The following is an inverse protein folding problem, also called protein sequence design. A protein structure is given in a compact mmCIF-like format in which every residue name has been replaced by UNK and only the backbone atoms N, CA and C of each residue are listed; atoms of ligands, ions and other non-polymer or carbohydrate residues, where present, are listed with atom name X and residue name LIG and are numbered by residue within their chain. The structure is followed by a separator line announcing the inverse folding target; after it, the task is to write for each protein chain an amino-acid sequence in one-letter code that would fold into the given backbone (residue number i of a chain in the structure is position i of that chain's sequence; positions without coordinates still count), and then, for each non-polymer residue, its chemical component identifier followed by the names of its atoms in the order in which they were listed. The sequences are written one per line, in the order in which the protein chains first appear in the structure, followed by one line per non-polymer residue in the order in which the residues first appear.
data_IF_273017074376
#
_entry.id   IF_273017074376
#
_cell.length_a   1.000
_cell.length_b   1.000
_cell.length_c   1.000
_cell.angle_alpha   90.00
_cell.angle_beta   90.00
_cell.angle_gamma   90.00
#
_symmetry.space_group_name_H-M   'P 1'
#
loop_
_entity.id
_entity.type
_entity.pdbx_description
1 polymer ?
#
# COMPACT_ATOMS: atom_id res chain seq x y z
N UNK A 1 -11.63 34.64 -20.77
CA UNK A 1 -11.55 34.03 -19.44
C UNK A 1 -11.85 32.88 -19.44
N UNK A 2 -11.35 31.97 -18.51
CA UNK A 2 -10.92 30.76 -18.55
C UNK A 2 -11.91 29.99 -18.13
N UNK A 3 -13.01 29.28 -18.41
CA UNK A 3 -14.39 28.32 -17.93
C UNK A 3 -13.26 27.11 -17.04
N UNK A 4 -13.61 27.08 -15.75
CA UNK A 4 -12.90 26.32 -14.94
C UNK A 4 -14.19 25.25 -14.97
N UNK A 5 -14.43 24.35 -15.62
CA UNK A 5 -15.49 23.51 -15.31
C UNK A 5 -14.74 22.67 -14.58
N UNK A 6 -15.42 22.38 -13.75
CA UNK A 6 -15.31 21.91 -12.23
C UNK A 6 -15.83 20.77 -12.30
N UNK A 7 -15.12 19.57 -12.58
CA UNK A 7 -15.94 18.11 -12.94
C UNK A 7 -15.77 17.50 -11.72
N UNK A 8 -16.82 16.45 -11.00
CA UNK A 8 -16.56 16.03 -10.06
C UNK A 8 -15.62 14.73 -9.81
N UNK A 9 -14.78 14.64 -8.80
CA UNK A 9 -14.28 13.50 -8.42
C UNK A 9 -13.16 13.19 -9.24
N UNK A 10 -12.27 14.00 -9.68
CA UNK A 10 -11.11 13.40 -9.80
C UNK A 10 -10.08 12.89 -8.55
N UNK A 11 -10.10 11.76 -7.98
CA UNK A 11 -9.04 11.10 -7.10
C UNK A 11 -7.60 11.71 -7.59
N UNK A 12 -7.18 12.56 -6.64
CA UNK A 12 -6.06 13.52 -6.88
C UNK A 12 -4.68 10.99 -6.99
N UNK A 13 -4.38 11.18 -8.05
CA UNK A 13 -3.68 9.96 -8.59
C UNK A 13 -1.78 10.10 -8.01
N UNK A 14 -1.63 9.51 -7.32
CA UNK A 14 -0.32 9.20 -6.37
C UNK A 14 0.45 8.29 -6.93
N UNK A 15 1.97 8.68 -7.72
CA UNK A 15 2.76 7.97 -7.94
C UNK A 15 3.84 7.03 -7.29
N UNK A 16 4.19 6.23 -6.99
CA UNK A 16 5.18 5.41 -6.20
C UNK A 16 6.19 4.73 -7.09
N UNK A 17 7.63 5.12 -7.20
CA UNK A 17 8.78 4.14 -7.87
C UNK A 17 9.00 2.79 -7.12
N UNK A 18 9.65 1.58 -7.24
CA UNK A 18 10.22 1.04 -6.46
C UNK A 18 11.90 1.68 -6.55
N UNK A 19 12.52 1.14 -5.79
CA UNK A 19 14.06 1.31 -5.32
C UNK A 19 14.92 1.52 -6.62
N UNK A 20 14.83 1.06 -7.40
CA UNK A 20 15.53 0.84 -9.17
C UNK A 20 15.02 1.94 -9.60
N UNK A 21 13.17 2.77 -9.78
CA UNK A 21 12.83 3.33 -10.71
C UNK A 21 12.56 2.76 -11.70
N UNK A 22 12.37 1.48 -11.63
CA UNK A 22 11.99 0.93 -12.92
C UNK A 22 10.69 0.25 -13.18
N UNK A 23 10.40 0.30 -11.72
CA UNK A 23 9.13 -0.02 -11.64
C UNK A 23 8.11 1.13 -11.03
N UNK A 24 6.63 0.71 -11.42
CA UNK A 24 6.15 1.76 -10.74
C UNK A 24 4.45 1.65 -10.53
N UNK A 25 4.05 2.01 -9.22
CA UNK A 25 2.31 2.01 -9.30
C UNK A 25 1.42 3.29 -9.05
N UNK A 26 0.58 2.93 -9.58
CA UNK A 26 -0.56 4.82 -9.41
C UNK A 26 -1.53 3.94 -7.98
N UNK A 27 -1.69 5.19 -7.52
CA UNK A 27 -2.89 4.78 -6.17
C UNK A 27 -3.85 6.31 -6.22
N UNK A 28 -4.95 5.88 -5.89
CA UNK A 28 -5.66 7.31 -5.58
C UNK A 28 -5.36 7.74 -4.13
N UNK A 29 -6.26 8.59 -3.91
CA UNK A 29 -5.90 9.74 -2.43
C UNK A 29 -6.07 8.91 -1.26
N UNK A 30 -6.74 7.77 -1.18
CA UNK A 30 -7.22 7.04 -0.29
C UNK A 30 -6.21 5.53 -0.65
N UNK A 31 -4.98 5.23 -1.17
CA UNK A 31 -3.97 4.21 -1.50
C UNK A 31 -4.92 3.23 -2.26
N UNK A 32 -5.76 3.24 -2.68
CA UNK A 32 -6.51 2.26 -3.70
C UNK A 32 -5.73 2.04 -5.19
N UNK A 33 -5.34 0.95 -5.57
CA UNK A 33 -4.99 0.84 -6.69
C UNK A 33 -5.46 0.88 -7.62
N UNK A 34 -4.51 1.73 -8.75
CA UNK A 34 -5.24 2.53 -10.03
C UNK A 34 -4.37 1.75 -11.34
N UNK A 35 -2.78 1.50 -11.49
CA UNK A 35 -2.18 1.05 -12.40
C UNK A 35 -0.60 1.15 -11.68
N UNK A 36 0.17 -0.01 -12.75
CA UNK A 36 1.40 -0.20 -12.26
C UNK A 36 1.94 -0.43 -14.06
N UNK A 37 3.41 -0.28 -13.95
CA UNK A 37 4.03 -0.36 -15.13
C UNK A 37 5.21 -0.44 -14.58
N UNK A 38 6.07 -0.64 -15.46
CA UNK A 38 7.26 -0.79 -15.91
C UNK A 38 8.38 0.39 -17.17
N UNK A 39 9.26 0.94 -16.66
CA UNK A 39 10.32 1.39 -17.44
C UNK A 39 11.35 0.45 -18.35
N UNK A 40 11.48 1.17 -19.24
CA UNK A 40 12.49 0.22 -20.05
C UNK A 40 14.15 -0.26 -19.09
N UNK A 41 14.72 -0.75 -19.00
CA UNK A 41 16.16 -1.45 -18.76
C UNK A 41 15.35 -1.95 -17.04
N UNK A 42 13.95 -2.39 -16.90
CA UNK A 42 13.56 -3.49 -15.81
C UNK A 42 14.46 -4.72 -16.06
N UNK A 43 14.69 -5.11 -17.08
CA UNK A 43 15.21 -6.55 -17.00
C UNK A 43 16.73 -6.74 -16.69
N UNK A 44 17.75 -5.97 -16.41
CA UNK A 44 18.65 -5.31 -16.55
C UNK A 44 18.83 -5.18 -14.57
N UNK A 45 18.04 -3.98 -14.18
CA UNK A 45 17.22 -3.19 -12.73
C UNK A 45 17.21 -4.73 -11.78
N UNK A 46 16.22 -5.39 -12.39
CA UNK A 46 15.13 -6.24 -11.56
C UNK A 46 15.41 -7.46 -11.58
N UNK A 47 15.47 -7.81 -12.96
CA UNK A 47 15.65 -9.50 -13.39
C UNK A 47 14.00 -10.06 -13.35
N UNK A 48 14.26 -11.44 -13.94
CA UNK A 48 12.78 -11.75 -14.26
C UNK A 48 12.63 -11.98 -12.47
N UNK A 49 13.30 -12.69 -11.64
CA UNK A 49 13.04 -12.97 -10.49
C UNK A 49 12.70 -11.87 -9.49
N UNK A 50 13.07 -10.58 -9.89
CA UNK A 50 13.02 -9.78 -8.82
C UNK A 50 12.26 -8.59 -9.67
N UNK A 51 11.13 -8.56 -10.19
CA UNK A 51 10.15 -8.03 -10.96
C UNK A 51 8.72 -7.73 -10.13
N UNK A 52 8.67 -9.06 -9.80
CA UNK A 52 7.52 -9.28 -9.03
C UNK A 52 7.25 -8.29 -7.72
N UNK A 53 8.44 -8.37 -6.80
CA UNK A 53 9.04 -7.70 -5.30
C UNK A 53 8.85 -5.94 -6.08
N UNK A 54 9.92 -6.14 -6.89
CA UNK A 54 9.71 -4.15 -7.40
C UNK A 54 8.46 -3.22 -7.80
N UNK A 55 7.40 -4.35 -8.27
CA UNK A 55 6.18 -4.03 -8.65
C UNK A 55 5.17 -3.54 -7.60
N UNK A 56 5.59 -4.54 -6.34
CA UNK A 56 4.52 -4.67 -4.84
C UNK A 56 5.68 -3.50 -4.36
N UNK A 57 6.80 -3.23 -4.17
CA UNK A 57 7.64 -1.56 -3.48
C UNK A 57 7.26 -1.02 -4.42
N UNK A 58 6.90 -0.77 -5.68
CA UNK A 58 6.25 0.86 -6.09
C UNK A 58 4.62 0.88 -5.47
N UNK A 59 4.21 -0.23 -5.31
CA UNK A 59 2.99 -0.20 -4.76
C UNK A 59 2.63 0.58 -3.60
N UNK A 60 3.71 0.32 -2.69
CA UNK A 60 3.72 0.30 -1.02
C UNK A 60 4.06 1.72 -0.94
N UNK A 61 5.46 2.29 -1.96
CA UNK A 61 5.27 3.69 -2.06
C UNK A 61 4.29 4.30 -2.81
N UNK A 62 3.97 4.26 -3.03
CA UNK A 62 2.70 4.89 -3.66
C UNK A 62 1.81 5.07 -2.23
N UNK A 63 0.75 4.04 -2.24
CA UNK A 63 0.37 4.09 -1.15
C UNK A 63 1.18 4.92 0.45
N UNK A 64 2.26 4.39 0.66
CA UNK A 64 2.91 5.39 1.61
C UNK A 64 3.10 6.95 1.27
N UNK A 65 2.78 7.22 0.16
CA UNK A 65 2.72 8.73 -0.23
C UNK A 65 1.50 9.23 -0.33
N UNK A 66 0.40 8.07 -0.44
CA UNK A 66 -1.41 8.49 -0.13
C UNK A 66 -1.34 8.65 1.30
N UNK A 67 -1.06 8.08 2.03
CA UNK A 67 -1.10 8.43 3.45
C UNK A 67 -0.70 9.34 4.25
N UNK A 68 0.51 10.25 3.54
CA UNK A 68 0.91 11.19 4.00
C UNK A 68 0.33 12.72 3.59
N UNK A 69 -0.61 12.18 2.33
CA UNK A 69 -1.02 13.08 2.14
C UNK A 69 -2.12 14.22 3.06
N UNK A 70 -2.83 13.33 3.57
CA UNK A 70 -3.89 14.46 4.55
C UNK A 70 -3.08 15.07 5.75
N UNK A 71 -1.38 14.83 5.77
CA UNK A 71 -1.15 14.91 6.56
C UNK A 71 -0.31 16.23 6.41
N UNK A 72 0.32 16.09 5.29
CA UNK A 72 0.94 17.59 4.67
C UNK A 72 -0.46 18.42 4.37
N UNK A 73 -1.68 18.56 4.02
CA UNK A 73 -2.59 19.38 3.98
C UNK A 73 -2.69 19.86 4.92
N UNK A 74 -2.76 19.12 6.37
CA UNK A 74 -3.05 19.63 8.01
C UNK A 74 -2.10 20.43 8.45
N UNK A 75 -0.98 20.36 7.40
CA UNK A 75 0.07 21.23 8.10
C UNK A 75 0.67 22.74 7.88
N UNK A 76 -0.56 23.07 6.43
CA UNK A 76 -0.36 24.20 5.60
C UNK A 76 -1.94 25.31 6.09
N UNK A 77 -2.57 24.82 6.93
CA UNK A 77 -3.39 25.53 7.38
C UNK A 77 -2.70 26.63 8.41
N UNK A 78 -3.49 28.07 7.84
CA UNK A 78 -2.79 29.11 9.52
C UNK A 78 -2.95 28.54 10.45
N UNK A 79 -2.01 29.26 11.76
CA UNK A 79 -2.00 28.67 12.78
C UNK A 79 -2.65 28.91 13.62
N UNK A 80 -3.59 28.45 14.12
CA UNK A 80 -4.60 28.14 14.83
C UNK A 80 -3.96 28.19 16.46
N UNK A 81 -3.49 29.15 17.12
CA UNK A 81 -3.47 28.99 18.20
C UNK A 81 -4.80 28.66 19.48
N UNK A 82 -3.73 27.52 19.55
CA UNK A 82 -4.28 26.53 20.96
C UNK A 82 -3.37 27.11 21.69
N UNK A 83 -3.99 28.40 22.77
CA UNK A 83 -3.81 28.95 24.07
C UNK A 83 -4.60 27.32 24.80
N UNK A 84 -3.65 26.87 26.08
CA UNK A 84 -4.04 26.29 27.34
C UNK A 84 -5.06 25.22 27.47
N UNK A 85 -4.67 24.30 28.28
CA UNK A 85 -5.61 23.65 29.20
C UNK A 85 -4.38 22.39 29.46
N UNK A 86 -3.40 21.97 29.87
CA UNK A 86 -2.65 21.01 30.91
C UNK A 86 -2.15 21.58 32.17
N UNK A 87 -2.87 20.80 33.25
CA UNK A 87 -2.44 21.04 34.51
C UNK A 87 -0.92 20.13 34.92
N UNK A 88 -0.57 20.79 35.42
CA UNK A 88 1.26 19.98 35.69
C UNK A 88 0.72 19.08 37.01
N UNK A 89 1.49 18.05 35.77
CA UNK A 89 1.36 16.46 37.08
C UNK A 89 2.93 16.50 36.86
N UNK A 90 3.83 15.94 37.96
CA UNK A 90 5.32 16.67 38.36
C UNK A 90 6.27 15.25 37.25
N UNK A 91 6.94 15.23 37.51
CA UNK A 91 8.53 14.62 36.50
C UNK A 91 9.31 13.82 37.46
N UNK A 92 9.01 11.97 36.40
CA UNK A 92 10.00 11.40 37.32
C UNK A 92 9.63 9.99 37.21
N UNK A 93 8.74 9.21 38.03
CA UNK A 93 8.63 8.02 37.96
C UNK A 93 7.64 7.39 37.19
N UNK A 94 6.65 8.36 36.14
CA UNK A 94 5.36 8.17 35.46
C UNK A 94 6.15 8.03 33.70
N UNK A 95 7.60 8.42 33.52
CA UNK A 95 7.96 8.10 32.12
C UNK A 95 8.22 6.46 31.81
N UNK A 96 8.84 5.56 32.81
CA UNK A 96 9.31 4.75 32.43
C UNK A 96 8.21 3.57 32.72
N UNK A 97 7.20 3.47 34.00
CA UNK A 97 5.98 3.47 33.72
C UNK A 97 5.18 3.33 32.32
N UNK A 98 5.37 4.53 32.12
CA UNK A 98 4.27 4.98 30.58
C UNK A 98 4.96 3.76 29.60
N UNK A 99 6.53 3.57 29.46
CA UNK A 99 7.00 3.27 28.36
C UNK A 99 6.90 1.67 28.51
N UNK A 100 6.85 1.19 29.60
CA UNK A 100 6.91 -0.35 29.87
C UNK A 100 5.03 -0.69 29.18
N UNK A 101 4.31 0.37 29.60
CA UNK A 101 2.98 0.10 29.33
C UNK A 101 2.88 -0.06 28.11
N UNK A 102 3.37 1.31 27.06
CA UNK A 102 3.45 1.77 25.98
C UNK A 102 3.89 0.23 25.12
N UNK A 103 5.03 -0.26 25.30
CA UNK A 103 5.89 -1.51 24.77
C UNK A 103 4.97 -2.73 25.19
N UNK A 104 4.61 -3.39 26.40
CA UNK A 104 3.45 -4.35 26.34
C UNK A 104 2.00 -3.66 25.63
N UNK A 105 1.99 -3.09 25.51
CA UNK A 105 0.13 -2.13 24.15
C UNK A 105 0.85 -2.99 22.94
N UNK A 106 2.02 -2.59 22.63
CA UNK A 106 2.29 -3.16 21.19
C UNK A 106 2.30 -4.08 21.51
N UNK A 107 2.81 -5.12 22.10
CA UNK A 107 3.02 -6.92 22.35
C UNK A 107 1.96 -7.31 22.06
N UNK A 108 0.92 -6.73 23.03
CA UNK A 108 -0.40 -7.40 22.56
C UNK A 108 -1.06 -7.02 21.59
N UNK A 109 -0.74 -6.19 20.84
CA UNK A 109 -1.59 -5.81 19.70
C UNK A 109 -0.85 -6.43 18.66
N UNK A 110 0.67 -6.63 18.86
CA UNK A 110 1.61 -7.57 17.54
C UNK A 110 1.36 -9.16 17.55
N UNK A 111 1.25 -9.48 18.85
CA UNK A 111 0.56 -10.79 19.35
C UNK A 111 -0.66 -11.22 18.84
N UNK A 112 -1.71 -9.98 18.70
CA UNK A 112 -3.55 -10.46 18.63
C UNK A 112 -3.26 -10.54 16.91
N UNK A 113 -1.82 -9.32 16.33
CA UNK A 113 -1.94 -9.18 15.19
C UNK A 113 -1.58 -10.90 14.05
N UNK A 114 -0.07 -11.09 15.13
CA UNK A 114 -0.12 -12.80 14.65
C UNK A 114 -0.80 -13.73 14.77
N UNK A 115 -1.55 -13.73 16.23
CA UNK A 115 -2.67 -14.92 16.06
C UNK A 115 -3.82 -14.58 14.69
N UNK A 116 -4.00 -13.51 14.70
CA UNK A 116 -5.28 -12.98 13.63
C UNK A 116 -4.48 -13.29 11.97
N UNK A 117 -3.38 -13.42 11.94
CA UNK A 117 -2.67 -13.61 10.68
C UNK A 117 -2.51 -15.32 10.68
N UNK A 118 -2.18 -15.90 11.28
CA UNK A 118 -2.37 -17.46 11.52
C UNK A 118 -3.75 -17.92 11.12
N UNK A 119 -4.53 -17.00 11.74
CA UNK A 119 -6.05 -18.05 11.26
C UNK A 119 -6.71 -17.23 9.89
N UNK A 120 -6.16 -16.53 9.38
CA UNK A 120 -6.33 -16.22 7.85
C UNK A 120 -5.85 -17.17 7.08
N UNK A 121 -7.14 -17.19 5.96
CA UNK A 121 -6.64 -18.57 5.23
C UNK A 121 -5.63 -17.72 4.15
N UNK A 122 -4.60 -17.85 3.78
CA UNK A 122 -3.60 -17.31 2.74
C UNK A 122 -4.84 -18.17 1.33
N UNK A 123 -4.56 -16.85 0.25
CA UNK A 123 -5.10 -17.34 -0.94
C UNK A 123 -3.76 -16.88 -1.48
N UNK A 124 -4.43 -17.45 -3.22
CA UNK A 124 -3.17 -17.46 -4.09
C UNK A 124 -4.05 -16.30 -4.89
N UNK A 125 -4.02 -15.17 -5.48
CA UNK A 125 -4.32 -14.37 -6.46
C UNK A 125 -3.37 -14.49 -7.98
N UNK A 126 -4.14 -14.92 -8.88
CA UNK A 126 -3.17 -15.07 -10.16
C UNK A 126 -3.87 -13.89 -11.05
N UNK A 127 -2.65 -13.65 -12.05
CA UNK A 127 -2.94 -12.87 -13.43
C UNK A 127 -3.87 -13.58 -14.48
N UNK A 128 -4.57 -13.63 -15.65
CA UNK A 128 -4.97 -14.84 -16.54
C UNK A 128 -4.25 -15.84 -17.10
N UNK A 129 -2.93 -15.07 -17.32
CA UNK A 129 -1.53 -15.60 -17.93
C UNK A 129 -1.09 -16.25 -16.87
N UNK A 130 -1.07 -16.01 -15.59
CA UNK A 130 -0.08 -16.87 -14.80
C UNK A 130 1.03 -16.19 -14.31
N UNK A 131 1.78 -15.19 -14.96
CA UNK A 131 2.59 -14.52 -15.35
C UNK A 131 3.27 -13.71 -13.70
N UNK A 132 1.89 -14.00 -13.60
CA UNK A 132 2.04 -12.88 -11.63
C UNK A 132 1.51 -13.22 -10.86
N UNK A 133 1.54 -13.40 -9.44
CA UNK A 133 1.13 -14.38 -8.76
C UNK A 133 1.31 -13.37 -7.13
N UNK A 134 0.43 -13.22 -6.36
CA UNK A 134 0.18 -12.25 -5.20
C UNK A 134 -0.06 -13.55 -4.36
N UNK A 135 0.50 -14.34 -3.34
CA UNK A 135 -0.06 -14.48 -1.78
C UNK A 135 -0.88 -13.13 -0.76
N UNK A 136 -1.81 -13.78 -0.76
CA UNK A 136 -2.91 -12.50 0.07
C UNK A 136 -3.29 -13.45 1.74
N UNK A 137 -2.96 -12.59 2.51
CA UNK A 137 -3.40 -13.52 3.78
C UNK A 137 -4.21 -11.88 4.34
N UNK A 138 -5.30 -12.12 4.36
CA UNK A 138 -5.96 -10.73 5.31
C UNK A 138 -6.46 -9.46 4.51
N UNK A 139 -6.76 -10.06 3.05
CA UNK A 139 -6.42 -8.66 2.23
C UNK A 139 -5.33 -7.69 1.78
N UNK A 140 -4.35 -8.46 2.41
CA UNK A 140 -2.27 -8.09 2.74
C UNK A 140 -1.66 -9.00 1.61
N UNK A 141 -0.93 -8.23 0.78
CA UNK A 141 -0.14 -8.74 0.57
C UNK A 141 0.77 -9.65 0.91
N UNK A 142 1.03 -11.06 1.46
CA UNK A 142 2.39 -11.52 1.73
C UNK A 142 3.67 -11.49 1.05
N UNK A 143 3.21 -11.78 -0.37
CA UNK A 143 4.34 -12.22 -1.25
C UNK A 143 3.72 -11.91 -2.86
N UNK A 144 4.74 -11.64 -3.18
CA UNK A 144 4.75 -11.78 -4.83
C UNK A 144 5.53 -12.59 -5.54
N UNK A 145 5.04 -13.01 -7.01
CA UNK A 145 6.35 -13.83 -7.73
C UNK A 145 5.73 -13.86 -8.86
N UNK A 146 6.49 -13.83 -9.78
CA UNK A 146 6.62 -14.29 -11.08
C UNK A 146 6.03 -16.08 -11.82
N UNK A 147 5.46 -16.16 -12.45
CA UNK A 147 4.58 -17.32 -13.04
C UNK A 147 5.80 -18.29 -13.18
N UNK A 148 5.58 -19.51 -13.24
CA UNK A 148 6.85 -20.61 -13.44
C UNK A 148 7.40 -20.56 -15.04
N UNK A 149 6.77 -19.55 -16.14
CA UNK A 149 7.27 -19.30 -16.83
C UNK A 149 7.91 -18.12 -16.55
N UNK A 150 9.48 -18.26 -17.04
CA UNK A 150 10.02 -16.91 -17.00
C UNK A 150 9.72 -16.04 -17.69
N UNK A 151 9.52 -15.13 -17.68
CA UNK A 151 9.03 -13.55 -18.60
C UNK A 151 10.13 -13.64 -19.51
N UNK A 152 10.76 -13.07 -20.56
CA UNK A 152 11.49 -12.77 -21.60
C UNK A 152 11.58 -11.02 -21.31
N UNK A 153 12.40 -10.84 -21.49
CA UNK A 153 12.43 -9.15 -21.88
C UNK A 153 11.16 -8.16 -22.79
N UNK A 154 10.96 -9.44 -24.16
CA UNK A 154 9.81 -8.78 -24.64
C UNK A 154 8.32 -9.13 -24.09
N UNK A 155 8.34 -10.00 -22.91
CA UNK A 155 7.05 -10.20 -22.16
C UNK A 155 6.66 -9.17 -21.16
N UNK A 156 7.47 -7.66 -21.38
CA UNK A 156 6.58 -6.61 -20.52
C UNK A 156 5.42 -6.17 -20.69
N UNK A 157 4.57 -5.82 -21.51
CA UNK A 157 3.27 -5.48 -21.43
C UNK A 157 1.98 -6.46 -20.98
N UNK A 158 2.77 -7.72 -21.21
CA UNK A 158 2.67 -9.14 -20.84
C UNK A 158 2.08 -9.30 -19.56
N UNK A 159 3.31 -9.30 -18.74
CA UNK A 159 3.44 -9.28 -17.48
C UNK A 159 2.65 -7.82 -16.67
N UNK A 160 2.70 -6.93 -17.10
CA UNK A 160 2.31 -5.47 -16.55
C UNK A 160 0.82 -5.90 -16.66
N UNK A 161 0.27 -6.34 -17.69
CA UNK A 161 -0.93 -6.68 -17.77
C UNK A 161 -1.67 -8.18 -16.37
N UNK A 162 -0.99 -9.28 -16.51
CA UNK A 162 -1.56 -9.73 -15.78
C UNK A 162 -1.34 -9.63 -14.45
N UNK A 163 0.22 -8.57 -14.04
CA UNK A 163 -0.17 -8.54 -12.47
C UNK A 163 -1.09 -6.77 -12.33
N UNK A 164 -1.48 -6.37 -13.43
CA UNK A 164 -2.47 -5.37 -13.15
C UNK A 164 -3.81 -5.74 -12.96
N UNK A 165 -4.24 -6.80 -13.73
CA UNK A 165 -5.53 -8.17 -13.39
C UNK A 165 -5.26 -8.68 -12.15
N UNK A 166 -4.18 -9.26 -11.80
CA UNK A 166 -4.33 -9.75 -9.90
C UNK A 166 -4.18 -8.53 -9.11
N UNK A 167 -3.75 -7.65 -9.43
CA UNK A 167 -4.18 -6.65 -7.99
C UNK A 167 -5.49 -5.62 -8.34
N UNK A 168 -5.79 -5.44 -9.41
CA UNK A 168 -7.58 -5.23 -9.75
C UNK A 168 -8.19 -6.08 -8.68
N UNK A 169 -7.98 -7.57 -9.01
CA UNK A 169 -9.07 -8.46 -8.17
C UNK A 169 -8.43 -8.33 -6.90
N UNK A 170 -7.15 -8.15 -6.45
CA UNK A 170 -7.36 -8.01 -4.83
C UNK A 170 -8.08 -6.57 -4.30
N UNK A 171 -8.15 -5.83 -5.18
CA UNK A 171 -8.74 -4.83 -5.00
C UNK A 171 -10.13 -4.83 -4.56
N UNK A 172 -10.84 -5.45 -5.58
CA UNK A 172 -12.52 -5.71 -5.61
C UNK A 172 -12.40 -6.67 -4.29
N UNK A 173 -11.79 -7.37 -4.01
CA UNK A 173 -11.94 -8.22 -2.84
C UNK A 173 -12.31 -7.73 -1.37
N UNK A 174 -11.40 -6.26 -1.30
CA UNK A 174 -11.28 -5.46 0.08
C UNK A 174 -12.02 -4.87 -0.21
N UNK A 175 -13.13 -4.35 -0.84
CA UNK A 175 -14.17 -3.29 -1.10
C UNK A 175 -15.50 -4.41 -1.04
N UNK A 176 -15.76 -5.52 -1.25
CA UNK A 176 -16.82 -6.72 -0.59
C UNK A 176 -16.41 -7.07 0.58
N UNK A 177 -15.37 -7.04 1.60
CA UNK A 177 -14.78 -7.12 2.65
C UNK A 177 -15.18 -6.84 3.94
N UNK A 178 -15.16 -5.26 3.41
CA UNK A 178 -16.27 -3.85 4.18
C UNK A 178 -17.48 -4.00 3.82
N UNK A 179 -18.01 -4.11 2.65
CA UNK A 179 -19.65 -4.29 2.98
C UNK A 179 -20.17 -5.64 3.77
N UNK A 180 -19.61 -6.43 3.51
CA UNK A 180 -20.21 -7.90 4.36
C UNK A 180 -20.40 -6.94 5.99
N UNK A 181 -19.70 -6.27 6.83
CA UNK A 181 -19.98 -5.56 7.73
C UNK A 181 -20.28 -4.59 8.34
N UNK A 182 -21.70 -4.04 7.10
CA UNK A 182 -22.10 -2.74 7.58
C UNK A 182 -23.72 -3.32 7.02
N UNK A 183 -24.03 -4.93 6.79
CA UNK A 183 -25.47 -5.12 7.29
C UNK A 183 -25.76 -6.49 8.55
#
# INVERSE_FOLDING_TARGET
MSDVESMPGHTQRITGPDRTGTAWAVVDSVGRFVDIGLRPGWWEALGPDGVAAGLIEALESARTKAALVPLLLRRGGPPQDRDEGVAAAGPGDSLDVARGRIAEAYRLIDEAGKRMREQQASRVIAGPRGLFRLHVRGGRIDRAETGPQRPGPGDTERLVADARDALTELARGRDGALDAWQR
#
